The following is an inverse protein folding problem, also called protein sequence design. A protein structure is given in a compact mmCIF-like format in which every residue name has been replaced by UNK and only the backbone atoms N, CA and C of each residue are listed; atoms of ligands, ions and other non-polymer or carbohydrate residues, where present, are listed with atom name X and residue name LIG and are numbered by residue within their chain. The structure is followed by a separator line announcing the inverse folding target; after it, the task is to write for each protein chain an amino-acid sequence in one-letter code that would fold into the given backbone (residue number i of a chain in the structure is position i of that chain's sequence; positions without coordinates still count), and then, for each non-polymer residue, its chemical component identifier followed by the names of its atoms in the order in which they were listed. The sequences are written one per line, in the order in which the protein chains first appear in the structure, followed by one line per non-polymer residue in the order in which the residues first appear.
data_IF_584360949185
#
_entry.id   IF_584360949185
#
_cell.length_a   1.000
_cell.length_b   1.000
_cell.length_c   1.000
_cell.angle_alpha   90.00
_cell.angle_beta   90.00
_cell.angle_gamma   90.00
#
_symmetry.space_group_name_H-M   'P 1'
#
loop_
_entity.id
_entity.type
_entity.pdbx_description
1 polymer ?
#
# COMPACT_ATOMS: atom_id res chain seq x y z
N UNK A 1 -36.94 -34.63 39.15
CA UNK A 1 -36.04 -34.54 39.17
C UNK A 1 -34.88 -34.39 38.40
N UNK A 2 -33.79 -33.61 38.11
CA UNK A 2 -33.12 -33.15 37.18
C UNK A 2 -33.49 -32.88 35.51
N UNK A 3 -32.94 -31.89 34.93
CA UNK A 3 -32.28 -30.59 35.24
C UNK A 3 -31.93 -29.96 33.40
N UNK A 4 -32.39 -28.86 33.56
CA UNK A 4 -32.45 -27.88 32.19
C UNK A 4 -31.00 -27.66 32.31
N UNK A 5 -30.36 -27.82 31.10
CA UNK A 5 -28.53 -27.27 31.15
C UNK A 5 -28.89 -26.80 29.59
N UNK A 6 -29.27 -25.29 30.09
CA UNK A 6 -28.74 -24.58 28.84
C UNK A 6 -26.98 -24.72 28.68
N UNK A 7 -26.89 -24.73 27.12
CA UNK A 7 -25.52 -24.59 27.30
C UNK A 7 -25.64 -23.36 26.24
N UNK A 8 -24.99 -22.01 26.31
CA UNK A 8 -24.41 -20.89 25.85
C UNK A 8 -23.67 -21.48 24.39
N UNK A 9 -24.59 -21.12 23.21
CA UNK A 9 -23.81 -20.77 22.43
C UNK A 9 -23.37 -19.12 22.09
N UNK A 10 -21.68 -19.13 22.19
CA UNK A 10 -21.09 -17.95 22.60
C UNK A 10 -21.05 -17.50 20.90
N UNK A 11 -21.79 -17.14 20.04
CA UNK A 11 -21.68 -16.35 18.83
C UNK A 11 -20.23 -15.82 18.60
N UNK A 12 -18.69 -16.35 18.40
CA UNK A 12 -17.55 -15.67 17.97
C UNK A 12 -18.32 -14.95 16.35
N UNK A 13 -18.89 -14.09 16.41
CA UNK A 13 -19.36 -12.91 15.01
C UNK A 13 -18.69 -11.36 15.06
N UNK A 14 -17.52 -11.84 14.55
CA UNK A 14 -17.23 -9.76 14.91
C UNK A 14 -15.92 -9.81 14.42
N UNK A 15 -14.95 -10.71 14.26
CA UNK A 15 -13.55 -10.05 13.44
C UNK A 15 -13.40 -10.37 11.75
N UNK A 16 -14.46 -10.93 11.29
CA UNK A 16 -14.70 -11.14 9.55
C UNK A 16 -15.03 -9.87 9.31
N UNK A 17 -15.38 -9.19 9.49
CA UNK A 17 -16.16 -7.87 9.40
C UNK A 17 -15.47 -7.28 8.91
N UNK A 18 -14.60 -5.96 9.57
CA UNK A 18 -13.34 -5.21 9.67
C UNK A 18 -12.58 -5.49 8.63
N UNK A 19 -11.86 -6.90 8.31
CA UNK A 19 -10.82 -6.62 7.84
C UNK A 19 -11.05 -7.09 6.35
N UNK A 20 -12.54 -7.21 6.16
CA UNK A 20 -13.00 -7.30 4.77
C UNK A 20 -13.46 -6.31 3.95
N UNK A 21 -14.12 -5.20 4.79
CA UNK A 21 -14.22 -3.99 5.50
C UNK A 21 -13.49 -2.89 4.26
N UNK A 22 -12.31 -3.05 5.23
CA UNK A 22 -10.64 -2.60 5.23
C UNK A 22 -10.20 -2.90 3.88
N UNK A 23 -10.24 -4.30 3.60
CA UNK A 23 -9.72 -4.28 2.04
C UNK A 23 -10.91 -3.96 0.61
N UNK A 24 -12.02 -3.88 1.07
CA UNK A 24 -12.93 -2.98 0.46
C UNK A 24 -12.58 -1.34 -0.13
N UNK A 25 -12.34 -0.78 1.12
CA UNK A 25 -11.75 0.08 0.82
C UNK A 25 -10.90 0.49 0.44
N UNK A 26 -9.61 -0.28 0.68
CA UNK A 26 -8.17 0.04 -0.35
C UNK A 26 -8.13 -0.56 -1.47
N UNK A 27 -9.16 -1.42 -1.55
CA UNK A 27 -9.66 -2.15 -2.84
C UNK A 27 -9.91 -1.11 -3.70
N UNK A 28 -10.69 0.22 -3.67
CA UNK A 28 -11.26 1.47 -4.36
C UNK A 28 -10.53 2.21 -3.97
N UNK A 29 -9.46 2.22 -3.03
CA UNK A 29 -8.54 3.50 -3.29
C UNK A 29 -7.41 2.84 -4.36
N UNK A 30 -7.04 1.89 -4.53
CA UNK A 30 -6.33 1.05 -5.57
C UNK A 30 -6.29 1.74 -6.94
N UNK A 31 -7.98 1.79 -7.12
CA UNK A 31 -8.39 2.26 -8.76
C UNK A 31 -7.07 3.36 -9.54
N UNK A 32 -7.01 4.16 -9.08
CA UNK A 32 -5.76 5.59 -9.06
C UNK A 32 -4.61 4.89 -9.56
N UNK A 33 -4.15 3.16 -8.59
CA UNK A 33 -2.87 2.94 -9.20
C UNK A 33 -2.91 2.54 -10.05
N UNK A 34 -3.86 1.51 -10.22
CA UNK A 34 -4.24 0.40 -11.44
C UNK A 34 -3.83 0.60 -12.78
N UNK A 35 -4.58 2.51 -13.07
CA UNK A 35 -3.78 3.04 -14.07
C UNK A 35 -2.34 2.90 -14.78
N UNK A 36 -1.36 2.69 -14.02
CA UNK A 36 -0.09 2.46 -14.01
C UNK A 36 0.39 0.95 -13.75
N UNK A 37 -0.06 0.62 -12.41
CA UNK A 37 0.45 -0.66 -12.41
C UNK A 37 -0.64 -1.97 -12.49
N UNK A 38 -1.35 -1.88 -13.69
CA UNK A 38 -2.41 -2.53 -14.04
C UNK A 38 -3.62 -3.18 -12.91
N UNK A 39 -4.78 -3.34 -13.56
CA UNK A 39 -5.65 -4.20 -12.09
C UNK A 39 -4.65 -5.26 -11.36
N UNK A 40 -4.19 -6.20 -12.22
CA UNK A 40 -3.23 -7.02 -11.62
C UNK A 40 -1.87 -7.04 -10.99
N UNK A 41 -1.55 -5.65 -9.97
CA UNK A 41 -0.23 -5.16 -9.73
C UNK A 41 0.91 -5.71 -11.05
N UNK A 42 0.38 -6.21 -12.16
CA UNK A 42 2.09 -6.45 -12.47
C UNK A 42 2.68 -5.03 -13.54
N UNK A 43 2.20 -4.34 -13.42
CA UNK A 43 2.40 -3.25 -13.93
C UNK A 43 1.82 -3.26 -15.38
N UNK A 44 1.41 -2.12 -16.03
CA UNK A 44 0.85 -2.24 -17.61
C UNK A 44 1.82 -2.22 -18.49
N UNK A 45 1.49 -3.30 -19.42
CA UNK A 45 2.53 -3.45 -20.61
C UNK A 45 2.81 -2.34 -21.45
N UNK A 46 3.79 -1.28 -22.17
CA UNK A 46 3.49 -0.26 -23.04
C UNK A 46 4.96 -0.99 -24.48
N UNK A 47 4.16 -2.02 -25.35
CA UNK A 47 5.13 -1.78 -26.09
C UNK A 47 6.05 -2.90 -25.35
N UNK A 48 7.30 -3.10 -25.31
CA UNK A 48 8.29 -3.55 -25.01
C UNK A 48 8.76 -3.81 -23.85
N UNK A 49 7.90 -2.24 -22.93
CA UNK A 49 8.26 -1.40 -22.01
C UNK A 49 7.28 -1.82 -20.66
N UNK A 50 6.84 -1.19 -19.30
CA UNK A 50 5.75 -0.92 -18.78
C UNK A 50 5.58 0.55 -18.63
N UNK A 51 4.45 0.71 -17.83
CA UNK A 51 4.69 2.43 -17.78
C UNK A 51 4.59 1.84 -16.29
N UNK A 52 4.67 0.93 -15.13
CA UNK A 52 5.08 1.25 -13.46
C UNK A 52 5.34 -0.46 -13.31
N UNK A 53 6.25 -0.45 -12.53
CA UNK A 53 6.91 -1.80 -11.96
C UNK A 53 5.44 -2.41 -11.13
N UNK A 54 5.83 -3.62 -11.85
CA UNK A 54 5.38 -4.70 -10.60
C UNK A 54 4.93 -4.65 -9.27
N UNK A 55 4.22 -4.59 -8.45
CA UNK A 55 3.64 -4.67 -6.87
C UNK A 55 4.08 -6.13 -6.47
N UNK A 56 4.01 -6.91 -7.02
CA UNK A 56 4.02 -8.28 -6.53
C UNK A 56 4.93 -8.71 -5.85
N UNK A 57 5.56 -8.74 -5.25
CA UNK A 57 6.93 -9.26 -4.26
C UNK A 57 7.87 -8.34 -4.70
N UNK A 58 7.55 -6.92 -4.92
CA UNK A 58 8.38 -5.77 -4.66
C UNK A 58 8.95 -5.40 -3.24
N UNK A 59 9.84 -5.32 -3.32
CA UNK A 59 10.56 -5.10 -1.82
C UNK A 59 10.14 -3.68 -1.19
N UNK A 60 10.30 -2.74 -1.96
CA UNK A 60 9.27 -1.49 -1.29
C UNK A 60 8.25 -1.92 -0.96
N UNK A 61 7.22 -2.70 -1.15
CA UNK A 61 5.90 -3.14 -1.21
C UNK A 61 6.28 -3.50 0.73
N UNK A 62 7.00 -4.99 0.14
CA UNK A 62 6.99 -5.76 1.96
C UNK A 62 7.93 -5.38 1.94
N UNK A 63 8.55 -4.75 2.21
CA UNK A 63 9.88 -3.51 3.24
C UNK A 63 8.89 -2.43 4.52
N UNK A 64 9.84 -1.53 4.76
CA UNK A 64 9.36 -0.44 5.47
C UNK A 64 7.97 0.04 5.09
N UNK A 65 6.61 0.12 5.86
CA UNK A 65 5.70 0.75 5.40
C UNK A 65 5.57 2.06 4.83
N UNK A 66 6.77 3.02 6.02
CA UNK A 66 7.23 4.05 5.85
C UNK A 66 7.63 4.31 4.34
N UNK A 67 8.86 3.62 3.78
CA UNK A 67 9.21 3.87 2.32
C UNK A 67 8.09 3.59 1.26
N UNK A 68 7.22 2.54 1.20
CA UNK A 68 6.07 2.85 0.89
C UNK A 68 5.11 3.65 0.42
N UNK A 69 5.10 4.59 1.78
CA UNK A 69 4.42 5.63 1.84
C UNK A 69 4.95 7.05 1.30
N UNK A 70 6.53 6.83 1.58
CA UNK A 70 7.33 8.17 1.06
C UNK A 70 7.18 8.44 -0.11
N UNK A 71 7.50 6.87 -1.28
CA UNK A 71 7.20 6.61 -2.62
C UNK A 71 5.92 7.35 -3.37
N UNK A 72 4.71 6.99 -2.34
CA UNK A 72 3.62 7.59 -2.89
C UNK A 72 3.48 9.38 -2.87
N UNK A 73 3.57 9.35 -1.55
CA UNK A 73 3.74 10.72 -1.10
C UNK A 73 4.06 11.59 -2.06
N UNK A 74 5.85 11.27 -2.57
CA UNK A 74 6.93 12.29 -3.21
C UNK A 74 6.60 11.57 -4.42
N UNK A 75 6.18 10.67 -4.55
CA UNK A 75 6.76 9.77 -6.25
C UNK A 75 8.12 9.44 -6.37
N UNK A 76 8.56 8.98 -7.69
CA UNK A 76 9.68 8.40 -7.97
C UNK A 76 9.97 9.55 -9.18
N UNK A 77 11.35 9.58 -8.64
CA UNK A 77 12.22 10.18 -10.95
C UNK A 77 11.88 9.29 -11.41
N UNK A 78 11.90 9.72 -12.79
CA UNK A 78 11.98 8.68 -13.91
C UNK A 78 13.85 8.24 -13.73
N UNK A 79 14.46 7.00 -13.84
CA UNK A 79 15.46 6.99 -14.31
C UNK A 79 15.38 5.38 -14.75
N UNK A 80 16.54 5.76 -16.02
CA UNK A 80 16.41 4.48 -17.08
C UNK A 80 14.78 4.65 -18.07
N UNK A 81 15.14 3.72 -18.78
CA UNK A 81 14.21 3.40 -19.77
C UNK A 81 13.59 2.17 -20.00
N UNK A 82 13.52 1.36 -18.47
CA UNK A 82 12.51 0.17 -18.52
C UNK A 82 10.74 0.70 -18.34
N UNK A 83 11.00 1.85 -17.46
CA UNK A 83 9.67 2.36 -17.34
C UNK A 83 9.55 3.34 -18.15
N UNK A 84 8.40 3.59 -18.97
CA UNK A 84 7.33 5.03 -19.67
C UNK A 84 7.23 5.81 -19.01
N UNK A 85 6.11 5.37 -17.37
CA UNK A 85 5.90 6.40 -16.39
C UNK A 85 6.79 7.26 -15.88
N UNK A 86 6.22 7.82 -15.46
CA UNK A 86 6.96 8.97 -14.17
C UNK A 86 5.74 8.64 -12.79
N UNK A 87 5.86 8.26 -11.50
CA UNK A 87 4.74 8.34 -10.28
C UNK A 87 5.24 9.62 -10.05
N UNK A 88 4.26 10.14 -9.98
CA UNK A 88 3.81 11.78 -9.66
C UNK A 88 3.87 11.59 -8.33
N UNK A 89 4.15 13.20 -7.54
CA UNK A 89 3.36 12.87 -5.98
C UNK A 89 2.18 12.80 -6.32
N UNK A 90 1.53 12.05 -4.78
CA UNK A 90 0.11 11.81 -5.01
C UNK A 90 -0.32 12.10 -3.37
N UNK A 91 0.47 13.08 -3.02
CA UNK A 91 0.43 13.25 -1.20
C UNK A 91 -1.15 13.54 -1.49
N UNK A 92 -1.46 14.55 -2.18
CA UNK A 92 -2.13 15.75 -1.72
C UNK A 92 -4.00 14.43 -2.07
N UNK A 93 -3.86 13.40 -2.80
CA UNK A 93 -4.93 12.61 -3.48
C UNK A 93 -5.14 11.76 -2.22
N UNK A 94 -4.12 11.46 -1.91
CA UNK A 94 -4.21 10.76 -0.16
C UNK A 94 -3.72 11.86 0.81
N UNK A 95 -4.42 12.92 1.04
CA UNK A 95 -4.09 13.67 2.25
C UNK A 95 -5.10 13.32 3.16
N UNK A 96 -5.75 12.33 3.42
CA UNK A 96 -6.82 11.72 4.30
C UNK A 96 -6.18 10.21 4.86
N UNK A 97 -5.59 10.12 6.16
CA UNK A 97 -4.71 9.22 6.83
C UNK A 97 -5.27 8.10 6.52
N UNK A 98 -6.48 7.76 6.76
CA UNK A 98 -7.37 6.57 6.52
C UNK A 98 -6.90 6.29 5.67
N UNK A 99 -7.92 6.65 4.15
CA UNK A 99 -7.70 6.52 2.82
C UNK A 99 -6.29 5.87 2.73
N UNK A 100 -5.31 6.69 2.70
CA UNK A 100 -4.17 6.02 2.28
C UNK A 100 -3.65 5.17 3.36
N UNK A 101 -3.98 5.06 4.33
CA UNK A 101 -3.64 3.81 5.39
C UNK A 101 -4.11 2.17 4.59
N UNK A 102 -5.12 2.36 3.87
CA UNK A 102 -6.30 1.59 3.11
C UNK A 102 -6.03 0.96 2.03
N UNK A 103 -5.28 2.15 1.37
CA UNK A 103 -4.56 2.09 0.02
C UNK A 103 -2.88 1.04 0.30
N UNK A 104 -2.58 1.57 1.21
CA UNK A 104 -1.09 1.07 1.43
C UNK A 104 -1.22 -0.40 1.97
N UNK A 105 -2.35 -0.53 2.86
CA UNK A 105 -2.56 -2.09 2.89
C UNK A 105 -3.22 -2.85 2.04
N UNK A 106 -3.76 -2.50 1.41
CA UNK A 106 -4.40 -3.10 0.45
C UNK A 106 -3.47 -3.58 -0.85
N UNK A 107 -2.42 -2.47 -1.26
CA UNK A 107 -1.02 -3.09 -1.90
C UNK A 107 -0.07 -4.00 -1.51
N UNK A 108 -0.25 -3.61 0.37
CA UNK A 108 0.71 -5.02 0.88
C UNK A 108 0.44 -6.45 0.96
N UNK A 109 -1.10 -6.56 1.15
CA UNK A 109 -1.53 -7.99 1.14
C UNK A 109 -2.63 -8.47 -0.13
N UNK A 110 -1.63 -7.56 -1.35
CA UNK A 110 -2.52 -7.95 -2.78
C UNK A 110 -1.71 -8.51 -3.66
N UNK A 111 -2.19 -9.18 -4.64
CA UNK A 111 -1.23 -9.43 -5.79
C UNK A 111 0.24 -10.67 -5.30
N UNK A 112 -0.22 -11.34 -4.22
CA UNK A 112 0.42 -12.37 -3.61
C UNK A 112 1.66 -11.96 -2.16
N UNK A 113 1.47 -11.03 -2.11
CA UNK A 113 2.09 -10.35 -1.21
C UNK A 113 1.37 -10.31 0.33
N UNK A 114 2.00 -10.24 1.48
CA UNK A 114 1.60 -10.74 3.08
C UNK A 114 1.98 -10.19 4.16
N UNK A 115 2.06 -8.26 3.21
CA UNK A 115 2.94 -7.64 4.45
C UNK A 115 2.09 -7.13 5.71
N UNK A 116 2.93 -6.58 6.35
CA UNK A 116 1.67 -6.16 7.77
C UNK A 116 0.70 -4.85 6.74
N UNK A 117 -0.66 -4.51 7.47
CA UNK A 117 -1.18 -3.71 7.85
C UNK A 117 -0.83 -2.19 7.81
N UNK A 118 -1.19 -1.02 7.72
CA UNK A 118 -0.99 -0.11 7.84
C UNK A 118 -2.13 0.59 8.61
N UNK A 119 -1.77 1.55 9.88
CA UNK A 119 -3.25 2.38 10.42
C UNK A 119 -2.95 3.88 10.07
N UNK A 120 -4.16 4.17 9.98
CA UNK A 120 -4.09 5.75 9.92
C UNK A 120 -3.03 6.69 11.11
N UNK A 121 -2.97 6.28 12.12
CA UNK A 121 -1.50 6.72 13.38
C UNK A 121 -0.09 6.17 12.41
N UNK A 122 0.08 5.34 11.86
CA UNK A 122 0.90 5.15 11.21
C UNK A 122 0.95 5.79 10.06
N UNK A 123 0.26 6.07 9.11
CA UNK A 123 0.20 7.24 8.52
C UNK A 123 0.84 8.68 8.72
N UNK A 124 -0.02 9.21 9.82
CA UNK A 124 0.53 10.57 10.47
C UNK A 124 1.79 10.18 10.93
N UNK A 125 2.84 8.99 12.00
CA UNK A 125 4.00 9.10 11.62
C UNK A 125 4.99 9.48 10.94
N UNK A 126 4.51 8.79 9.21
CA UNK A 126 5.31 8.61 8.32
C UNK A 126 5.16 10.01 7.30
N UNK A 127 4.07 10.62 7.54
CA UNK A 127 4.18 12.36 7.32
C UNK A 127 4.91 13.34 8.21
N UNK A 128 5.13 12.80 9.14
CA UNK A 128 6.00 13.30 9.93
C UNK A 128 7.69 13.26 9.62
N UNK A 129 8.13 12.01 9.64
CA UNK A 129 9.00 11.30 9.50
C UNK A 129 9.61 12.43 8.03
N UNK A 130 8.78 11.92 6.98
CA UNK A 130 9.02 13.21 5.71
C UNK A 130 8.31 13.94 5.44
N UNK A 131 8.15 15.03 6.18
CA UNK A 131 7.63 15.91 5.94
C UNK A 131 9.07 17.19 5.43
N UNK A 132 10.05 17.01 5.91
CA UNK A 132 11.28 17.43 4.85
C UNK A 132 11.52 17.21 3.93
N UNK A 133 10.93 15.75 3.46
CA UNK A 133 10.71 15.30 1.96
C UNK A 133 10.16 16.43 1.53
N UNK A 134 10.80 16.82 0.18
CA UNK A 134 10.20 17.89 -0.76
C UNK A 134 10.40 17.37 -2.29
N UNK A 135 11.27 16.63 -2.50
CA UNK A 135 12.06 15.97 -4.20
C UNK A 135 11.43 14.91 -4.08
N UNK A 136 10.71 14.53 -5.92
CA UNK A 136 10.31 13.26 -6.02
C UNK A 136 12.07 12.12 -5.59
N UNK A 137 11.70 10.61 -5.30
CA UNK A 137 12.19 10.12 -4.59
C UNK A 137 13.54 9.36 -5.70
N UNK A 138 14.81 9.32 -5.79
CA UNK A 138 15.30 8.97 -6.55
C UNK A 138 15.88 7.24 -6.12
N UNK A 139 16.02 6.72 -7.14
CA UNK A 139 16.43 4.92 -7.36
C UNK A 139 17.84 4.66 -6.36
N UNK A 140 18.48 5.33 -6.42
CA UNK A 140 19.85 5.88 -4.92
C UNK A 140 19.38 5.56 -3.90
N UNK A 141 18.63 7.02 -3.64
CA UNK A 141 18.10 7.19 -2.32
C UNK A 141 16.81 5.85 -1.94
N UNK A 142 15.94 5.35 -2.58
CA UNK A 142 15.09 4.13 -2.71
C UNK A 142 16.29 3.33 -2.21
N UNK A 143 17.30 2.53 -2.54
CA UNK A 143 18.27 1.56 -2.68
C UNK A 143 18.60 1.70 -0.96
N UNK A 144 18.84 2.87 -0.42
CA UNK A 144 19.57 3.33 0.60
C UNK A 144 18.75 3.00 1.67
N UNK A 145 17.35 3.62 1.52
CA UNK A 145 16.15 3.05 2.41
C UNK A 145 16.09 1.68 2.42
N UNK A 146 15.97 0.91 1.68
CA UNK A 146 15.81 -0.29 1.62
C UNK A 146 16.86 -1.47 2.14
N UNK A 147 18.02 -0.97 2.38
CA UNK A 147 18.93 -1.52 3.24
C UNK A 147 19.19 -1.54 4.87
N UNK A 148 18.10 -0.18 5.19
CA UNK A 148 17.89 0.03 6.28
C UNK A 148 16.60 -0.79 7.12
N UNK A 149 17.22 -1.89 7.78
CA UNK A 149 16.28 -2.84 8.51
C UNK A 149 15.92 -2.53 10.04
#
# INVERSE_FOLDING_TARGET
MKNIILTSMIAALGVASAAAEENAAGKAAYVTCSACHNADGKGLPIGDKKMAPSLAGSKVVNGDPAVLALVIMKGIKKEGAEYMGVMAPLEALYADNQKFADVLTYVRQSFGNTASAVTAEDVAKFREQWKDEKDPVTRAKLAELEKKK
#
